data_IF_027494652399
#
_entry.id   IF_027494652399
#
_cell.length_a   1.000
_cell.length_b   1.000
_cell.length_c   1.000
_cell.angle_alpha   90.00
_cell.angle_beta   90.00
_cell.angle_gamma   90.00
#
_symmetry.space_group_name_H-M   'P 1'
#
loop_
_entity.id
_entity.type
_entity.pdbx_description
1 polymer ?
#
# COMPACT_ATOMS: atom_id res chain seq x y z
N UNK A 1 -6.14 -4.82 23.55
CA UNK A 1 -4.92 -5.08 23.09
C UNK A 1 -4.47 -3.84 22.52
N UNK A 2 -2.88 -3.50 22.90
CA UNK A 2 -2.16 -1.83 22.17
C UNK A 2 -1.88 -2.45 20.79
N UNK A 3 -2.47 -1.54 20.02
CA UNK A 3 -2.43 -1.61 17.80
C UNK A 3 -1.50 -0.28 18.02
N UNK A 4 -0.51 -0.59 17.42
CA UNK A 4 0.89 0.14 17.52
C UNK A 4 1.12 -0.16 15.32
N UNK A 5 0.86 1.18 15.28
CA UNK A 5 0.98 2.29 13.53
C UNK A 5 2.32 2.24 13.37
N UNK A 6 3.21 1.54 12.94
CA UNK A 6 4.72 2.21 12.29
C UNK A 6 4.44 2.97 10.58
N UNK A 7 4.61 4.17 11.37
CA UNK A 7 4.64 5.30 9.84
C UNK A 7 3.36 5.75 9.69
N UNK A 8 2.65 5.84 11.45
CA UNK A 8 1.41 6.88 10.94
C UNK A 8 1.05 7.88 10.11
N UNK A 9 2.44 8.53 9.61
CA UNK A 9 1.68 9.76 8.99
C UNK A 9 1.79 9.38 7.26
N UNK A 10 1.36 7.67 7.16
CA UNK A 10 0.98 6.99 5.74
C UNK A 10 -0.05 7.35 5.37
N UNK A 11 -0.36 7.18 3.89
CA UNK A 11 -1.84 6.98 3.20
C UNK A 11 -2.52 5.51 3.76
N UNK A 12 -2.30 4.46 4.28
CA UNK A 12 -2.53 3.59 4.41
C UNK A 12 -3.04 3.69 6.40
N UNK A 13 -1.85 4.33 7.07
CA UNK A 13 -2.49 4.33 8.56
C UNK A 13 -3.28 5.42 8.80
N UNK A 14 -3.56 6.73 7.50
CA UNK A 14 -4.88 7.60 7.92
C UNK A 14 -6.00 6.85 7.73
N UNK A 15 -6.11 5.41 6.75
CA UNK A 15 -7.80 4.65 6.40
C UNK A 15 -7.29 3.68 7.84
N UNK A 16 -6.48 2.91 8.21
CA UNK A 16 -6.57 2.31 9.66
C UNK A 16 -7.00 3.11 10.67
N UNK A 17 -6.27 3.79 11.29
CA UNK A 17 -6.59 4.77 12.41
C UNK A 17 -8.43 5.01 12.66
N UNK A 18 -9.16 5.31 11.82
CA UNK A 18 -10.42 5.55 11.92
C UNK A 18 -11.32 3.63 12.15
N UNK A 19 -10.75 3.02 11.32
CA UNK A 19 -11.42 1.58 12.02
C UNK A 19 -10.63 0.95 13.56
N UNK A 20 -9.66 1.20 13.69
CA UNK A 20 -8.91 0.78 14.82
C UNK A 20 -9.95 1.93 15.96
N UNK A 21 -10.52 3.14 15.90
CA UNK A 21 -10.87 3.73 16.83
C UNK A 21 -12.17 3.65 16.95
N UNK A 22 -12.99 3.26 15.47
CA UNK A 22 -14.54 2.63 15.50
C UNK A 22 -14.41 1.32 16.64
N UNK A 23 -13.46 0.30 16.45
CA UNK A 23 -13.78 -0.89 17.74
C UNK A 23 -13.29 -0.60 18.79
N UNK A 24 -12.57 0.66 18.98
CA UNK A 24 -12.69 1.07 20.40
C UNK A 24 -10.79 0.52 20.63
N UNK A 25 -10.10 0.08 19.62
CA UNK A 25 -8.95 -0.49 20.22
C UNK A 25 -8.09 0.85 20.95
N UNK A 26 -7.18 0.52 22.13
CA UNK A 26 -5.91 0.91 22.34
C UNK A 26 -4.93 1.04 21.44
N UNK A 27 -4.43 2.86 20.64
CA UNK A 27 -4.04 3.07 19.91
C UNK A 27 -2.81 3.39 19.94
N UNK A 28 -1.58 3.41 19.78
CA UNK A 28 -0.44 4.06 19.47
C UNK A 28 0.05 4.06 18.00
N UNK A 29 0.18 5.94 17.72
CA UNK A 29 0.64 6.08 16.35
C UNK A 29 2.19 6.22 16.48
N UNK A 30 3.30 5.79 15.81
CA UNK A 30 4.87 6.00 15.59
C UNK A 30 5.18 6.38 14.97
N UNK A 31 5.96 7.52 14.33
CA UNK A 31 6.54 8.32 12.98
C UNK A 31 7.91 9.01 13.54
N UNK A 32 8.30 9.55 12.62
CA UNK A 32 9.46 10.08 12.99
C UNK A 32 9.25 11.65 13.85
N UNK A 33 7.75 12.15 13.02
CA UNK A 33 7.64 13.42 13.46
C UNK A 33 5.97 13.08 13.61
N UNK A 34 5.28 12.47 14.91
CA UNK A 34 3.67 11.85 14.74
C UNK A 34 3.08 12.69 14.82
N UNK A 35 1.79 13.09 14.53
CA UNK A 35 1.46 13.96 14.63
C UNK A 35 -0.57 13.59 15.81
N UNK A 36 -0.44 14.28 16.93
CA UNK A 36 -1.49 14.00 17.81
C UNK A 36 -2.56 13.67 17.37
N UNK A 37 -3.26 12.64 17.71
CA UNK A 37 -4.70 12.52 17.18
C UNK A 37 -5.34 12.11 18.52
N UNK A 38 -6.63 12.63 19.14
CA UNK A 38 -7.48 12.67 20.15
C UNK A 38 -7.85 10.81 20.31
N UNK A 39 -7.60 10.66 21.54
CA UNK A 39 -7.93 9.12 22.07
C UNK A 39 -6.62 8.05 21.49
N UNK A 40 -5.59 8.31 21.21
CA UNK A 40 -4.51 8.01 20.65
C UNK A 40 -3.25 8.09 21.59
N UNK A 41 -2.15 7.10 22.03
CA UNK A 41 -0.79 7.56 22.61
C UNK A 41 0.23 7.91 20.97
N UNK A 42 1.04 8.50 21.05
CA UNK A 42 1.94 8.77 20.10
C UNK A 42 3.95 8.99 20.67
N UNK A 43 4.40 8.19 19.94
CA UNK A 43 5.67 8.14 20.45
C UNK A 43 6.81 8.46 18.70
N UNK A 44 7.57 9.11 18.96
CA UNK A 44 8.78 9.28 18.16
C UNK A 44 9.44 8.93 17.99
N UNK A 45 10.04 7.72 16.40
CA UNK A 45 10.93 6.71 16.63
C UNK A 45 11.54 6.67 15.04
N UNK A 46 12.70 7.11 14.86
CA UNK A 46 13.29 6.31 13.74
C UNK A 46 13.14 4.88 13.62
N UNK A 47 12.61 3.98 12.16
CA UNK A 47 12.58 2.81 12.63
C UNK A 47 13.82 2.14 12.28
N UNK A 48 14.62 3.09 11.51
CA UNK A 48 16.32 2.72 11.21
C UNK A 48 17.11 2.31 12.63
N UNK A 49 16.79 3.31 13.15
CA UNK A 49 17.75 3.03 14.83
C UNK A 49 16.61 2.06 15.96
N UNK A 50 17.55 1.02 16.45
CA UNK A 50 16.76 -0.18 17.08
C UNK A 50 16.40 0.13 18.34
N UNK A 51 17.08 0.94 19.00
CA UNK A 51 17.24 1.21 20.29
C UNK A 51 15.59 2.37 20.63
N UNK A 52 15.38 3.34 19.16
CA UNK A 52 14.08 4.44 19.45
C UNK A 52 13.09 3.47 19.08
N UNK A 53 13.23 2.25 18.30
CA UNK A 53 11.91 1.43 17.77
C UNK A 53 11.61 0.67 19.11
N UNK A 54 12.57 0.26 19.49
CA UNK A 54 12.63 -0.55 20.75
C UNK A 54 11.78 0.15 21.67
N UNK A 55 11.72 1.19 22.56
CA UNK A 55 11.10 2.26 22.93
C UNK A 55 10.04 2.29 23.03
N UNK A 56 9.78 2.68 21.28
CA UNK A 56 8.36 3.32 20.89
C UNK A 56 7.63 2.36 20.77
N UNK A 57 8.27 0.68 20.87
CA UNK A 57 6.83 -0.51 20.63
C UNK A 57 7.24 -1.34 21.54
N UNK A 58 7.46 -0.72 23.05
CA UNK A 58 7.19 -1.11 24.33
C UNK A 58 6.37 -1.44 24.81
N UNK A 59 5.63 -2.41 24.97
CA UNK A 59 4.25 -2.89 25.30
C UNK A 59 2.91 -2.95 24.44
N UNK A 60 3.41 -2.96 23.30
CA UNK A 60 2.50 -3.18 21.70
C UNK A 60 1.92 -4.42 22.03
N UNK A 61 0.66 -5.08 21.96
CA UNK A 61 0.68 -6.30 21.46
C UNK A 61 0.58 -6.60 19.55
N UNK A 62 0.36 -5.71 18.93
CA UNK A 62 0.17 -5.60 17.17
C UNK A 62 0.62 -4.92 16.93
N UNK A 63 1.72 -4.91 16.20
CA UNK A 63 2.76 -3.65 14.98
C UNK A 63 2.08 -3.86 13.96
N UNK A 64 1.57 -2.91 13.10
CA UNK A 64 1.65 -2.44 11.94
C UNK A 64 2.71 -1.77 11.00
N UNK A 65 3.44 -2.63 10.78
CA UNK A 65 4.51 -1.82 9.48
C UNK A 65 4.17 -1.45 8.03
N UNK A 66 3.81 -0.30 8.15
CA UNK A 66 2.89 0.12 7.44
C UNK A 66 3.61 1.69 6.79
N UNK A 67 5.10 1.80 6.79
CA UNK A 67 6.05 2.49 6.84
C UNK A 67 6.19 2.54 4.85
N UNK A 68 6.04 4.02 4.53
CA UNK A 68 6.95 4.33 2.93
C UNK A 68 8.17 4.66 3.29
N UNK A 69 9.28 4.17 2.15
CA UNK A 69 10.26 4.93 2.46
C UNK A 69 10.44 5.78 0.77
N UNK A 70 11.33 6.82 1.12
CA UNK A 70 11.18 7.30 -0.81
C UNK A 70 11.61 6.53 -1.44
N UNK A 71 10.75 6.75 -2.76
CA UNK A 71 10.71 6.00 -4.27
C UNK A 71 12.14 5.50 -4.69
N UNK A 72 12.76 5.46 -3.90
CA UNK A 72 14.57 5.11 -4.77
C UNK A 72 15.13 3.81 -4.23
N UNK A 73 15.12 3.02 -5.65
CA UNK A 73 16.48 1.91 -5.33
C UNK A 73 17.28 1.65 -4.36
N UNK A 74 18.08 2.69 -4.74
CA UNK A 74 19.21 2.61 -4.14
C UNK A 74 19.12 2.33 -2.31
N UNK A 75 18.12 3.75 -1.42
CA UNK A 75 17.93 3.68 -0.50
C UNK A 75 16.34 2.24 -0.40
N UNK A 76 16.07 1.99 -0.70
CA UNK A 76 15.26 0.36 -0.48
C UNK A 76 16.23 -0.64 -0.55
N UNK A 77 17.09 -0.83 -1.50
CA UNK A 77 18.18 -1.85 -1.02
C UNK A 77 19.01 -1.74 0.22
N UNK A 78 18.89 -0.29 0.91
CA UNK A 78 19.59 0.04 2.26
C UNK A 78 18.48 -0.51 3.18
N UNK A 79 17.91 0.56 3.46
CA UNK A 79 17.06 0.48 4.47
C UNK A 79 15.70 -0.37 4.91
N UNK A 80 15.03 -0.99 3.60
CA UNK A 80 14.50 -2.10 3.63
C UNK A 80 14.78 -3.12 4.11
N UNK A 81 15.98 -3.48 4.12
CA UNK A 81 16.91 -4.70 5.13
C UNK A 81 17.04 -4.36 6.35
N UNK A 82 17.14 -3.12 6.89
CA UNK A 82 18.11 -2.97 8.13
C UNK A 82 16.06 -2.63 8.64
N UNK A 83 14.85 -1.95 8.29
CA UNK A 83 13.77 -1.74 8.49
C UNK A 83 13.31 -3.45 9.19
N UNK A 84 13.51 -4.26 8.45
CA UNK A 84 12.82 -5.31 8.50
C UNK A 84 13.04 -6.39 9.50
N UNK A 85 14.41 -5.80 9.88
CA UNK A 85 15.35 -7.11 10.60
C UNK A 85 15.28 -5.90 12.07
N UNK A 86 15.04 -4.69 12.05
CA UNK A 86 14.71 -4.27 13.23
C UNK A 86 13.30 -3.87 13.90
N UNK A 87 12.71 -4.58 13.18
CA UNK A 87 11.18 -4.49 13.23
C UNK A 87 10.78 -6.25 13.67
N UNK A 88 11.29 -6.93 12.68
CA UNK A 88 11.19 -8.75 13.38
C UNK A 88 11.95 -8.70 14.62
N UNK A 89 12.99 -8.42 15.07
CA UNK A 89 14.18 -8.05 16.21
C UNK A 89 12.66 -7.70 17.32
N UNK A 90 12.76 -6.73 17.20
CA UNK A 90 11.81 -5.82 18.43
C UNK A 90 10.64 -6.28 18.57
N UNK A 91 9.75 -6.87 17.31
CA UNK A 91 8.64 -7.94 17.88
C UNK A 91 8.86 -9.10 18.28
N UNK A 92 10.11 -9.79 18.47
CA UNK A 92 10.42 -10.81 18.83
C UNK A 92 10.80 -10.51 20.48
N UNK A 93 10.97 -9.41 21.02
CA UNK A 93 11.77 -8.58 22.06
C UNK A 93 10.49 -8.92 22.96
N UNK A 94 9.47 -8.18 22.40
CA UNK A 94 8.47 -7.65 22.88
C UNK A 94 7.35 -8.32 23.24
N UNK A 95 7.21 -9.38 22.41
CA UNK A 95 6.15 -10.60 22.56
C UNK A 95 4.99 -10.18 21.31
N UNK A 96 5.36 -9.39 20.32
CA UNK A 96 4.07 -8.45 19.53
C UNK A 96 3.96 -9.06 18.13
N UNK A 97 3.15 -9.27 17.60
CA UNK A 97 2.72 -9.58 16.96
C UNK A 97 2.99 -8.38 15.39
N UNK A 98 3.03 -9.31 14.50
CA UNK A 98 3.63 -8.31 13.39
C UNK A 98 2.90 -8.16 12.32
N UNK A 99 2.13 -7.03 11.33
CA UNK A 99 1.64 -7.22 10.37
C UNK A 99 2.14 -5.91 9.40
N UNK A 100 2.93 -6.89 8.67
CA UNK A 100 3.71 -6.48 6.88
C UNK A 100 2.56 -5.93 6.09
N UNK A 101 2.01 -4.53 5.96
CA UNK A 101 1.90 -4.33 5.31
C UNK A 101 2.77 -3.58 3.70
N UNK A 102 2.52 -4.94 2.70
CA UNK A 102 3.67 -4.97 1.85
C UNK A 102 3.00 -4.57 0.57
N UNK A 103 3.76 -4.83 -1.10
CA UNK A 103 3.86 -4.37 -1.81
C UNK A 103 3.48 -6.04 -2.92
N UNK A 104 3.24 -5.94 -4.50
CA UNK A 104 3.30 -6.96 -4.93
C UNK A 104 4.64 -6.92 -6.04
N UNK A 105 5.53 -6.71 -5.45
CA UNK A 105 6.89 -6.26 -6.93
C UNK A 105 7.79 -7.29 -6.88
N UNK A 106 7.41 -8.23 -5.72
CA UNK A 106 8.50 -9.34 -5.61
C UNK A 106 7.66 -10.32 -6.68
N UNK A 107 7.00 -10.27 -7.32
CA UNK A 107 6.13 -11.21 -7.85
C UNK A 107 6.53 -10.91 -9.70
N UNK A 108 7.43 -9.79 -9.72
CA UNK A 108 7.97 -9.36 -11.14
C UNK A 108 6.41 -9.01 -12.53
N UNK A 109 6.98 -9.36 -13.29
CA UNK A 109 5.96 -9.83 -14.37
C UNK A 109 4.56 -11.31 -14.32
N UNK A 110 4.44 -10.93 -14.57
CA UNK A 110 2.98 -11.87 -14.78
C UNK A 110 2.25 -11.97 -15.71
N UNK A 111 2.40 -13.27 -16.31
CA UNK A 111 1.16 -13.53 -17.65
C UNK A 111 -0.10 -13.87 -16.71
N UNK A 112 -0.98 -13.71 -16.31
CA UNK A 112 -2.23 -14.11 -15.62
C UNK A 112 -2.61 -13.35 -14.48
N UNK A 113 -3.44 -13.65 -13.54
CA UNK A 113 -3.88 -13.33 -12.23
C UNK A 113 -2.34 -13.33 -11.65
N UNK A 114 -2.20 -12.96 -10.35
CA UNK A 114 -1.47 -12.96 -9.34
C UNK A 114 -2.04 -12.83 -7.86
N UNK A 115 -1.69 -14.51 -7.64
CA UNK A 115 -2.55 -14.85 -6.16
C UNK A 115 -1.07 -14.92 -5.56
N UNK A 116 -1.35 -15.03 -4.17
CA UNK A 116 -0.06 -15.27 -3.07
C UNK A 116 0.61 -16.62 -3.05
N UNK A 117 0.37 -17.52 -4.20
CA UNK A 117 1.11 -18.69 -4.72
C UNK A 117 1.93 -18.38 -5.60
N UNK A 118 1.95 -17.09 -6.24
CA UNK A 118 2.63 -16.85 -7.39
C UNK A 118 4.26 -16.45 -6.84
N UNK A 119 5.05 -17.15 -7.75
CA UNK A 119 6.12 -17.48 -7.58
C UNK A 119 7.31 -16.23 -7.33
N UNK A 120 8.23 -15.73 -6.74
CA UNK A 120 8.83 -14.29 -6.39
C UNK A 120 10.20 -14.53 -7.60
N UNK A 121 9.64 -13.76 -8.70
CA UNK A 121 10.04 -13.42 -9.74
C UNK A 121 10.84 -11.78 -10.38
N UNK A 122 11.15 -10.73 -9.60
CA UNK A 122 11.11 -9.98 -9.67
C UNK A 122 11.80 -8.95 -11.16
N UNK A 123 11.28 -8.51 -11.58
CA UNK A 123 12.04 -7.90 -12.67
C UNK A 123 12.45 -6.20 -12.74
N UNK A 124 12.55 -5.75 -11.08
CA UNK A 124 13.02 -4.53 -10.82
C UNK A 124 13.98 -4.98 -9.53
N UNK A 125 14.73 -3.57 -9.42
CA UNK A 125 15.91 -3.55 -8.50
C UNK A 125 14.88 -3.59 -6.93
N UNK A 126 13.61 -2.80 -7.26
CA UNK A 126 12.63 -2.17 -6.08
C UNK A 126 12.16 -3.74 -5.90
N UNK A 127 12.15 -4.84 -6.77
CA UNK A 127 11.31 -6.05 -6.58
C UNK A 127 12.40 -6.91 -6.41
N UNK A 128 13.48 -6.78 -6.18
CA UNK A 128 14.58 -7.80 -5.23
C UNK A 128 14.63 -7.78 -4.08
N UNK A 129 14.59 -6.08 -3.90
CA UNK A 129 14.25 -6.11 -2.32
C UNK A 129 13.61 -6.20 -1.47
N UNK A 130 12.35 -6.37 -2.22
CA UNK A 130 10.41 -6.79 -1.54
C UNK A 130 10.63 -8.40 -1.29
N UNK A 131 11.20 -8.54 -2.42
CA UNK A 131 11.38 -10.64 -2.59
C UNK A 131 12.50 -10.82 -0.89
N UNK A 132 13.48 -10.25 -1.41
CA UNK A 132 14.72 -10.39 -0.07
C UNK A 132 13.69 -10.29 1.22
N UNK A 133 13.13 -8.85 1.38
CA UNK A 133 12.71 -8.57 2.97
C UNK A 133 11.87 -9.77 3.19
N UNK A 134 10.89 -10.01 2.76
CA UNK A 134 9.27 -10.75 2.29
C UNK A 134 10.20 -12.32 2.68
N UNK A 135 10.85 -13.19 2.07
CA UNK A 135 11.55 -13.84 2.69
C UNK A 135 12.31 -13.93 3.87
N UNK A 136 12.75 -12.89 4.39
CA UNK A 136 13.17 -12.62 5.57
C UNK A 136 12.07 -12.81 7.10
N UNK A 137 10.91 -12.28 6.45
CA UNK A 137 10.06 -12.50 7.28
C UNK A 137 8.82 -13.51 7.69
N UNK A 138 9.07 -14.48 6.21
CA UNK A 138 8.74 -15.84 5.72
C UNK A 138 9.21 -16.71 6.61
N UNK A 139 10.74 -16.46 6.51
CA UNK A 139 11.62 -17.69 7.39
C UNK A 139 11.17 -17.53 8.83
N UNK A 140 11.28 -16.37 9.40
CA UNK A 140 10.70 -16.50 10.92
C UNK A 140 9.06 -16.91 11.22
N UNK A 141 8.18 -16.70 10.50
CA UNK A 141 7.03 -17.47 10.30
C UNK A 141 7.10 -18.35 9.94
N UNK A 142 7.55 -19.04 9.37
CA UNK A 142 8.04 -20.64 8.97
C UNK A 142 8.65 -21.09 10.22
N UNK A 143 9.61 -20.91 10.97
CA UNK A 143 10.26 -21.57 12.11
C UNK A 143 9.52 -21.22 13.37
N UNK A 144 8.10 -20.97 13.74
CA UNK A 144 7.37 -19.80 14.37
C UNK A 144 8.07 -19.35 15.73
N UNK A 145 8.90 -18.55 15.15
CA UNK A 145 9.82 -17.53 15.71
C UNK A 145 9.24 -16.21 15.68
N UNK A 146 8.06 -16.12 15.12
CA UNK A 146 7.24 -14.21 15.48
C UNK A 146 5.74 -14.82 14.76
N UNK A 147 4.82 -14.45 15.33
CA UNK A 147 3.65 -14.36 14.83
C UNK A 147 3.28 -13.61 14.11
N UNK A 148 3.65 -13.49 12.36
CA UNK A 148 3.63 -12.31 11.62
C UNK A 148 2.03 -12.85 10.61
N UNK A 149 1.79 -11.44 9.83
CA UNK A 149 0.50 -11.70 8.97
C UNK A 149 1.87 -10.89 7.48
N UNK A 150 1.55 -11.22 6.17
CA UNK A 150 2.31 -10.36 5.33
C UNK A 150 0.46 -9.79 4.35
N UNK A 151 0.79 -8.84 4.25
CA UNK A 151 -0.89 -8.00 3.56
C UNK A 151 -0.04 -7.60 2.88
N UNK A 152 -0.50 -7.74 1.53
CA UNK A 152 -0.23 -7.37 -0.12
C UNK A 152 -1.56 -6.37 -0.39
N UNK A 153 -0.88 -5.26 -1.01
CA UNK A 153 -1.47 -4.28 -1.83
C UNK A 153 -0.59 -4.04 -3.00
N UNK A 154 -1.47 -3.63 -4.11
CA UNK A 154 -0.72 -3.02 -5.39
C UNK A 154 -1.40 -1.47 -5.28
N UNK A 155 -0.93 -0.23 -6.74
CA UNK A 155 -1.34 0.93 -6.29
C UNK A 155 -2.69 1.25 -5.77
N UNK A 156 -3.28 2.36 -5.23
CA UNK A 156 -4.51 2.32 -4.32
C UNK A 156 -4.96 3.73 -4.98
N UNK A 157 -6.48 3.86 -4.44
CA UNK A 157 -7.02 4.71 -4.57
C UNK A 157 -8.08 4.89 -3.62
N UNK A 158 -8.55 6.38 -2.56
CA UNK A 158 -9.56 6.33 -1.96
C UNK A 158 -9.79 7.71 -1.29
N UNK A 159 -10.43 7.82 -0.83
CA UNK A 159 -10.98 9.23 -0.04
C UNK A 159 -9.47 9.39 1.03
N UNK A 160 -8.45 10.65 0.95
CA UNK A 160 -7.36 10.96 1.63
C UNK A 160 -6.20 10.64 0.55
N UNK A 161 -6.20 9.35 -0.38
CA UNK A 161 -5.14 9.38 -1.35
C UNK A 161 -5.03 10.16 -2.04
N UNK A 162 -3.58 10.85 -1.99
CA UNK A 162 -3.39 11.95 -2.63
C UNK A 162 -1.72 12.14 -3.67
N UNK A 163 -0.45 12.27 -2.76
CA UNK A 163 0.34 12.36 -3.38
C UNK A 163 1.51 11.33 -3.63
N UNK A 164 1.17 9.93 -3.04
CA UNK A 164 1.94 8.46 -2.97
C UNK A 164 1.21 7.55 -3.58
N UNK A 165 0.74 7.82 -4.27
CA UNK A 165 -0.76 6.99 -5.47
C UNK A 165 -0.63 7.43 -7.24
N UNK A 166 -0.46 6.69 -8.58
CA UNK A 166 -0.47 7.27 -9.39
C UNK A 166 -1.91 8.14 -9.61
N UNK A 167 -3.02 6.87 -9.06
CA UNK A 167 -4.57 7.32 -9.51
C UNK A 167 -5.09 8.91 -8.68
N UNK A 168 -4.41 8.77 -7.45
CA UNK A 168 -4.16 10.16 -6.77
C UNK A 168 -4.01 11.44 -7.42
N UNK A 169 -2.22 11.20 -7.74
CA UNK A 169 -1.71 11.72 -8.26
C UNK A 169 -2.12 12.35 -9.87
N UNK A 170 -2.23 11.66 -11.19
CA UNK A 170 -2.33 11.54 -12.38
C UNK A 170 -3.71 11.45 -12.44
N UNK A 171 -4.53 11.23 -11.68
CA UNK A 171 -5.89 11.12 -12.43
C UNK A 171 -6.82 12.47 -11.57
N UNK A 172 -7.50 12.44 -10.19
CA UNK A 172 -8.11 12.96 -9.32
C UNK A 172 -7.51 14.58 -9.26
N UNK A 173 -6.13 14.05 -8.95
CA UNK A 173 -5.61 15.85 -8.63
C UNK A 173 -5.50 16.61 -9.92
N UNK A 174 -5.23 15.94 -11.00
CA UNK A 174 -5.38 16.86 -12.16
C UNK A 174 -6.48 17.31 -12.88
N UNK A 175 -7.84 16.38 -12.63
CA UNK A 175 -9.05 16.74 -13.10
C UNK A 175 -9.40 17.57 -11.91
N UNK A 176 -8.99 17.69 -10.51
CA UNK A 176 -9.30 18.58 -9.75
C UNK A 176 -9.29 20.26 -10.12
N UNK A 177 -7.65 20.06 -10.73
CA UNK A 177 -7.30 21.21 -11.44
C UNK A 177 -7.75 21.57 -12.62
N UNK A 178 -8.46 21.14 -13.13
CA UNK A 178 -8.92 21.27 -14.66
C UNK A 178 -8.27 20.74 -15.46
N UNK A 179 -6.92 20.20 -15.20
CA UNK A 179 -6.50 19.39 -16.54
C UNK A 179 -6.95 18.21 -16.47
N UNK A 180 -6.37 17.73 -18.11
CA UNK A 180 -6.96 16.14 -18.51
C UNK A 180 -5.42 15.10 -17.30
N UNK A 181 -6.42 13.90 -17.25
CA UNK A 181 -6.11 12.93 -16.33
C UNK A 181 -4.83 12.41 -17.34
N UNK A 182 -3.79 12.17 -16.23
CA UNK A 182 -2.68 11.39 -16.65
C UNK A 182 -3.08 9.87 -17.06
N UNK A 183 -1.77 9.12 -17.78
CA UNK A 183 -1.57 7.62 -17.88
C UNK A 183 -0.28 7.21 -18.09
N UNK A 184 0.28 6.21 -17.23
CA UNK A 184 1.24 5.92 -17.84
C UNK A 184 1.31 5.05 -18.97
N UNK A 185 2.22 4.82 -19.77
CA UNK A 185 2.57 3.58 -21.03
C UNK A 185 1.50 3.23 -21.95
N UNK A 186 0.46 2.86 -21.46
CA UNK A 186 -0.82 1.94 -21.76
C UNK A 186 -1.98 2.03 -21.44
N UNK A 187 -2.77 2.95 -21.40
CA UNK A 187 -3.88 3.15 -21.10
C UNK A 187 -5.30 1.99 -21.21
N UNK A 188 -4.83 1.24 -22.31
CA UNK A 188 -5.71 0.21 -22.53
C UNK A 188 -5.58 -1.70 -22.15
N UNK A 189 -4.41 -1.41 -21.46
CA UNK A 189 -4.21 -2.82 -20.35
C UNK A 189 -5.28 -2.80 -18.90
N UNK A 190 -5.95 -3.73 -18.66
CA UNK A 190 -6.05 -3.67 -16.99
C UNK A 190 -5.13 -3.34 -16.17
N UNK A 191 -5.65 -2.66 -14.97
CA UNK A 191 -4.20 -2.16 -13.89
C UNK A 191 -6.23 -2.27 -12.46
N UNK A 192 -5.14 -3.77 -11.60
CA UNK A 192 -6.09 -3.53 -10.80
C UNK A 192 -5.44 -2.65 -9.48
N UNK A 193 -6.06 -2.34 -8.95
CA UNK A 193 -6.02 -1.19 -7.57
C UNK A 193 -6.85 -1.53 -6.42
N UNK A 194 -5.93 -1.10 -5.24
CA UNK A 194 -6.62 -1.38 -3.85
C UNK A 194 -7.69 -0.05 -3.58
N UNK A 195 -8.95 -0.27 -3.08
CA UNK A 195 -9.79 1.13 -2.10
C UNK A 195 -9.09 1.09 -0.82
N UNK A 196 -8.57 1.94 -0.60
CA UNK A 196 -7.92 2.38 0.82
C UNK A 196 -8.91 2.11 2.08
N UNK A 197 -10.08 2.53 1.78
CA UNK A 197 -11.03 1.79 3.50
C UNK A 197 -10.66 0.59 2.96
N UNK A 198 -10.77 -0.46 2.14
CA UNK A 198 -11.25 -2.15 2.40
C UNK A 198 -9.93 -2.39 2.39
N UNK A 199 -8.85 -2.21 2.16
CA UNK A 199 -7.66 -2.56 2.97
C UNK A 199 -6.80 -2.16 4.36
N UNK A 200 -7.99 -1.17 4.68
CA UNK A 200 -7.74 -0.57 6.38
C UNK A 200 -8.19 -1.78 7.04
N UNK A 201 -9.90 -1.91 6.83
CA UNK A 201 -10.19 -2.96 7.15
C UNK A 201 -10.15 -4.50 7.16
N UNK A 202 -9.50 -4.80 6.10
CA UNK A 202 -8.89 -6.30 5.83
C UNK A 202 -7.87 -6.52 6.66
N UNK A 203 -7.19 -5.18 6.87
CA UNK A 203 -5.84 -5.05 7.53
C UNK A 203 -5.93 -5.84 9.08
N UNK A 204 -7.21 -4.89 9.89
CA UNK A 204 -7.54 -4.69 11.03
C UNK A 204 -8.16 -6.52 11.43
N UNK A 205 -8.90 -6.79 10.36
CA UNK A 205 -9.82 -8.21 10.31
C UNK A 205 -8.71 -9.62 10.22
N UNK A 206 -7.49 -9.11 9.72
CA UNK A 206 -6.02 -9.71 9.45
C UNK A 206 -5.21 -9.98 11.18
N UNK A 207 -5.42 -9.04 11.76
CA UNK A 207 -4.29 -8.55 12.67
C UNK A 207 -5.35 -8.99 14.04
N UNK A 208 -6.47 -9.09 14.11
CA UNK A 208 -7.39 -9.84 14.84
C UNK A 208 -7.59 -11.08 14.94
N UNK A 209 -7.33 -12.01 13.74
CA UNK A 209 -7.78 -13.42 13.66
C UNK A 209 -6.74 -14.44 13.81
N UNK A 210 -6.68 -15.20 14.61
CA UNK A 210 -5.56 -15.67 15.12
C UNK A 210 -4.95 -16.58 13.66
N UNK A 211 -6.01 -17.36 13.27
CA UNK A 211 -5.35 -19.01 12.11
C UNK A 211 -5.22 -17.78 10.97
N UNK A 212 -4.80 -16.43 10.66
CA UNK A 212 -4.72 -14.99 9.79
C UNK A 212 -3.17 -15.74 9.97
N UNK A 213 -2.73 -15.60 10.90
CA UNK A 213 -1.06 -15.29 11.34
C UNK A 213 -0.71 -16.73 10.14
N UNK A 214 1.05 -16.23 10.40
CA UNK A 214 1.96 -17.61 9.37
C UNK A 214 1.45 -17.41 8.29
N UNK A 215 0.32 -16.36 7.29
CA UNK A 215 0.29 -16.53 6.09
C UNK A 215 0.85 -15.07 5.12
N UNK A 216 0.55 -15.44 4.01
CA UNK A 216 0.59 -14.30 3.19
C UNK A 216 -1.12 -13.95 2.42
N UNK A 217 -1.58 -12.78 2.79
CA UNK A 217 -2.76 -12.00 1.71
C UNK A 217 -2.77 -11.19 0.90
N UNK A 218 -3.65 -11.03 -0.15
CA UNK A 218 -3.62 -9.99 -1.27
C UNK A 218 -4.71 -9.10 -0.66
N UNK A 219 -4.89 -8.12 -0.41
CA UNK A 219 -6.16 -7.05 0.45
C UNK A 219 -7.00 -7.15 -0.73
N UNK A 220 -8.08 -6.63 -0.22
CA UNK A 220 -9.47 -6.49 -1.55
C UNK A 220 -9.26 -5.84 -2.21
N UNK A 221 -9.04 -6.27 -3.62
CA UNK A 221 -9.37 -6.06 -4.60
C UNK A 221 -10.67 -6.45 -5.82
N UNK A 222 -11.03 -5.13 -6.65
CA UNK A 222 -12.36 -5.63 -6.80
C UNK A 222 -11.88 -6.47 -8.47
N UNK A 223 -12.30 -7.28 -9.31
CA UNK A 223 -12.16 -8.12 -10.12
C UNK A 223 -13.45 -8.12 -11.60
N UNK A 224 -13.32 -7.61 -12.23
CA UNK A 224 -12.34 -7.74 -13.31
C UNK A 224 -11.26 -6.37 -12.95
N UNK A 225 -10.46 -6.23 -13.23
CA UNK A 225 -9.71 -5.29 -13.02
C UNK A 225 -9.96 -4.24 -13.93
N UNK A 226 -10.06 -2.80 -13.99
CA UNK A 226 -10.60 -1.88 -15.26
C UNK A 226 -9.19 -1.16 -16.22
N UNK A 227 -9.17 -1.40 -17.04
CA UNK A 227 -8.23 -0.36 -17.83
C UNK A 227 -8.20 0.95 -17.35
N UNK A 228 -6.84 1.79 -17.95
CA UNK A 228 -6.95 2.85 -17.47
C UNK A 228 -8.13 3.92 -18.56
N UNK A 229 -8.44 3.47 -19.04
CA UNK A 229 -9.42 4.43 -19.98
C UNK A 229 -11.03 3.97 -19.01
N UNK A 230 -11.44 2.89 -18.46
CA UNK A 230 -12.26 2.59 -18.26
C UNK A 230 -12.33 3.04 -16.72
N UNK A 231 -11.57 3.37 -15.87
CA UNK A 231 -11.11 3.75 -14.63
C UNK A 231 -11.31 5.32 -14.87
N UNK A 232 -10.60 6.23 -15.57
CA UNK A 232 -10.80 7.37 -15.86
C UNK A 232 -11.82 7.99 -16.55
N UNK A 233 -12.43 6.96 -17.24
CA UNK A 233 -13.80 7.86 -17.50
C UNK A 233 -15.04 7.83 -16.54
N UNK A 234 -14.88 6.86 -15.48
CA UNK A 234 -15.51 6.74 -14.19
C UNK A 234 -15.13 8.04 -13.38
N UNK A 235 -13.97 8.13 -13.24
CA UNK A 235 -13.20 9.40 -12.27
C UNK A 235 -14.21 10.72 -13.03
N UNK A 236 -13.55 10.86 -14.18
CA UNK A 236 -14.70 12.01 -15.15
C UNK A 236 -16.26 12.37 -14.66
N UNK A 237 -16.56 11.03 -14.90
CA UNK A 237 -18.03 11.03 -14.68
C UNK A 237 -18.64 11.72 -13.05
N UNK A 238 -17.45 11.37 -12.49
CA UNK A 238 -17.53 11.62 -10.73
C UNK A 238 -17.17 13.36 -10.12
N UNK A 239 -16.18 13.45 -11.22
CA UNK A 239 -15.53 14.75 -10.95
C UNK A 239 -15.98 15.79 -11.45
N UNK A 240 -16.72 15.50 -12.88
CA UNK A 240 -17.00 16.58 -13.35
C UNK A 240 -16.27 17.13 -14.53
N UNK A 241 -15.11 16.18 -14.74
CA UNK A 241 -13.94 16.16 -15.57
C UNK A 241 -13.69 16.03 -16.67
N UNK A 242 -12.94 15.86 -17.62
CA UNK A 242 -12.42 15.31 -18.98
C UNK A 242 -12.38 13.34 -18.82
N UNK A 243 -12.85 13.13 -19.74
CA UNK A 243 -12.20 11.62 -19.71
C UNK A 243 -10.91 11.53 -20.69
N UNK A 244 -10.67 12.73 -21.29
CA UNK A 244 -9.28 12.69 -22.64
C UNK A 244 -8.30 12.26 -21.70
N UNK A 245 -7.56 11.36 -22.02
CA UNK A 245 -6.59 11.07 -21.29
C UNK A 245 -5.12 11.54 -22.20
N UNK A 246 -4.12 12.12 -21.36
CA UNK A 246 -3.26 12.17 -21.80
C UNK A 246 -1.74 10.89 -21.16
N UNK A 247 -1.73 9.93 -22.31
CA UNK A 247 -0.95 9.02 -22.15
C UNK A 247 0.81 9.24 -22.07
N UNK A 248 1.43 9.00 -21.10
CA UNK A 248 2.97 9.33 -20.95
C UNK A 248 3.47 8.44 -20.98
N UNK A 249 3.81 8.25 -22.73
CA UNK A 249 4.59 6.91 -23.24
C UNK A 249 5.95 7.01 -22.43
N UNK A 250 6.64 5.62 -22.58
CA UNK A 250 7.67 5.16 -21.43
C UNK A 250 9.22 5.79 -21.84
N UNK A 251 9.23 5.95 -23.25
CA UNK A 251 10.80 7.09 -23.63
C UNK A 251 10.64 8.64 -23.21
N UNK A 252 9.23 8.72 -22.94
CA UNK A 252 8.99 10.17 -22.45
C UNK A 252 9.39 9.71 -20.45
N UNK A 253 8.88 9.05 -19.65
CA UNK A 253 9.53 8.89 -18.67
C UNK A 253 10.89 8.52 -18.53
N UNK A 254 11.66 7.34 -19.61
CA UNK A 254 13.10 7.87 -19.39
C UNK A 254 13.88 9.24 -19.79
N UNK A 255 13.08 9.41 -20.59
CA UNK A 255 13.73 11.32 -21.11
C UNK A 255 13.93 12.44 -19.11
N UNK A 256 12.78 11.86 -18.68
CA UNK A 256 12.22 12.69 -17.49
C UNK A 256 13.36 12.26 -16.37
N UNK A 257 13.35 10.83 -16.26
CA UNK A 257 14.31 9.86 -15.55
C UNK A 257 15.90 10.26 -15.62
N UNK A 258 16.53 10.71 -16.76
CA UNK A 258 17.46 11.60 -16.68
C UNK A 258 17.65 12.75 -15.43
N UNK A 259 16.79 13.74 -15.26
CA UNK A 259 16.83 14.81 -14.47
C UNK A 259 16.21 14.15 -13.36
N UNK A 260 15.00 13.59 -13.26
CA UNK A 260 14.71 13.28 -11.76
C UNK A 260 14.38 12.16 -12.00
N UNK A 261 15.71 11.45 -10.59
CA UNK A 261 15.18 9.95 -9.77
C UNK A 261 14.23 9.43 -9.25
N UNK A 262 13.19 10.22 -9.44
CA UNK A 262 11.59 9.18 -9.43
C UNK A 262 11.14 8.77 -10.17
N UNK A 263 11.37 9.31 -11.15
CA UNK A 263 10.92 9.01 -12.34
C UNK A 263 11.63 7.80 -13.00
N UNK A 264 13.04 8.01 -13.16
CA UNK A 264 14.13 6.84 -13.50
C UNK A 264 13.52 5.76 -12.50
N UNK A 265 13.00 5.65 -11.26
CA UNK A 265 12.62 4.36 -10.43
C UNK A 265 11.20 3.90 -10.92
N UNK A 266 10.39 4.70 -11.77
CA UNK A 266 9.05 4.51 -12.14
C UNK A 266 9.25 3.62 -13.30
N UNK A 267 10.33 4.03 -14.47
CA UNK A 267 10.95 3.27 -15.61
C UNK A 267 10.97 1.35 -15.07
N UNK A 268 11.05 1.40 -14.22
CA UNK A 268 11.38 -0.47 -14.25
C UNK A 268 10.01 -0.82 -13.12
N UNK A 269 9.21 -0.35 -13.06
CA UNK A 269 8.25 -0.32 -12.76
C UNK A 269 7.15 -0.59 -13.78
N UNK A 270 7.91 0.13 -14.90
CA UNK A 270 6.17 0.23 -15.95
C UNK A 270 5.93 -1.00 -16.63
N UNK A 271 6.20 -2.44 -15.99
CA UNK A 271 5.84 -3.40 -16.66
C UNK A 271 4.36 -3.62 -15.93
N UNK A 272 3.89 -3.07 -14.88
CA UNK A 272 2.25 -2.64 -14.11
C UNK A 272 1.93 -2.00 -16.27
N UNK A 273 2.12 -1.02 -16.25
CA UNK A 273 1.69 -0.40 -17.14
C UNK A 273 1.51 -0.58 -18.80
N UNK A 274 2.44 -1.50 -18.67
CA UNK A 274 2.34 -2.18 -20.66
C UNK A 274 2.01 -3.34 -20.70
N UNK A 275 1.89 -4.44 -19.40
CA UNK A 275 1.01 -5.47 -19.65
C UNK A 275 -0.52 -5.59 -18.53
N UNK A 276 -1.16 -6.75 -18.66
CA UNK A 276 -2.37 -6.27 -17.82
C UNK A 276 -1.45 -6.74 -15.91
N UNK A 277 -1.92 -6.34 -15.29
CA UNK A 277 -1.58 -6.30 -14.29
C UNK A 277 -3.00 -6.55 -13.26
N UNK A 278 -2.95 -8.10 -13.25
CA UNK A 278 -4.39 -8.37 -12.52
C UNK A 278 -3.83 -8.77 -11.00
N UNK A 279 -4.72 -8.72 -10.04
CA UNK A 279 -4.16 -8.84 -8.22
C UNK A 279 -5.59 -9.84 -8.10
N UNK A 280 -5.19 -10.82 -7.61
CA UNK A 280 -6.48 -12.02 -6.91
C UNK A 280 -6.51 -12.10 -4.96
N UNK A 281 -7.48 -11.16 -5.04
CA UNK A 281 -7.71 -11.41 -3.76
C UNK A 281 -9.16 -12.54 -3.18
N UNK A 282 -9.01 -13.44 -3.87
CA UNK A 282 -10.16 -14.07 -3.67
C UNK A 282 -9.72 -14.89 -2.31
N UNK A 283 -8.68 -15.55 -1.72
CA UNK A 283 -8.42 -16.07 -0.87
C UNK A 283 -8.65 -15.34 0.68
N UNK A 284 -8.35 -13.80 0.69
CA UNK A 284 -9.10 -12.91 1.69
C UNK A 284 -10.54 -12.75 1.39
N UNK A 285 -11.39 -12.85 0.11
CA UNK A 285 -12.95 -12.72 -0.02
C UNK A 285 -13.05 -13.89 0.84
N UNK A 286 -12.70 -15.40 -0.05
CA UNK A 286 -13.77 -16.17 0.73
C UNK A 286 -13.36 -16.45 2.38
N UNK A 287 -12.27 -16.27 2.49
CA UNK A 287 -11.76 -16.29 4.24
C UNK A 287 -12.58 -15.75 5.06
N UNK A 288 -12.74 -14.64 4.59
CA UNK A 288 -13.36 -12.96 5.68
C UNK A 288 -14.68 -12.87 5.12
N UNK A 289 -15.39 -13.76 4.54
CA UNK A 289 -16.45 -13.12 3.76
C UNK A 289 -17.19 -11.76 3.21
N UNK A 290 -15.33 -11.67 2.89
CA UNK A 290 -15.40 -9.93 2.54
C UNK A 290 -15.54 -10.05 0.97
N UNK A 291 -16.82 -8.67 0.62
CA UNK A 291 -16.94 -8.56 -0.71
C UNK A 291 -16.25 -6.96 -0.73
N UNK A 292 -15.38 -6.51 -1.92
CA UNK A 292 -14.61 -5.45 -2.02
C UNK A 292 -15.74 -4.51 -2.89
N UNK A 293 -14.87 -3.37 -2.18
CA UNK A 293 -16.02 -1.67 -2.44
C UNK A 293 -16.34 -1.93 -4.05
N UNK A 294 -17.20 -1.48 -4.86
CA UNK A 294 -17.12 -1.38 -6.08
C UNK A 294 -16.20 -0.02 -6.61
N UNK A 295 -15.32 -0.63 -7.65
CA UNK A 295 -14.91 0.51 -8.78
C UNK A 295 -15.98 1.56 -8.77
N UNK A 296 -17.17 1.84 -9.01
CA UNK A 296 -18.45 2.86 -9.28
C UNK A 296 -18.27 3.33 -7.70
N UNK A 297 -18.16 2.80 -6.53
CA UNK A 297 -18.53 3.54 -5.18
C UNK A 297 -17.67 4.03 -5.10
N UNK A 298 -16.46 3.49 -4.73
CA UNK A 298 -15.01 3.31 -4.50
C UNK A 298 -14.59 5.14 -5.26
N UNK A 299 -14.87 4.77 -6.40
CA UNK A 299 -14.64 6.25 -7.21
C UNK A 299 -15.58 7.52 -6.79
N UNK A 300 -16.66 6.96 -7.11
CA UNK A 300 -17.29 7.92 -6.39
C UNK A 300 -17.28 8.59 -5.08
N UNK A 301 -16.81 7.73 -4.14
CA UNK A 301 -16.43 8.20 -2.95
C UNK A 301 -14.75 9.47 -2.43
N UNK A 302 -13.77 8.85 -3.38
CA UNK A 302 -12.79 9.47 -3.71
C UNK A 302 -12.79 10.89 -4.03
N UNK A 303 -13.82 10.74 -5.57
CA UNK A 303 -13.86 11.96 -6.34
C UNK A 303 -14.51 13.02 -5.25
N UNK A 304 -15.29 12.70 -4.53
CA UNK A 304 -16.40 13.44 -3.47
C UNK A 304 -15.72 13.97 -2.19
N UNK A 305 -14.48 13.36 -2.14
CA UNK A 305 -13.70 13.88 -1.11
C UNK A 305 -12.56 14.73 -1.68
N UNK A 306 -12.23 14.91 -3.15
CA UNK A 306 -11.17 15.87 -3.79
C UNK A 306 -12.21 17.04 -3.88
N UNK A 307 -13.21 16.48 -4.13
CA UNK A 307 -14.32 18.20 -4.20
C UNK A 307 -14.69 18.81 -3.24
N UNK A 308 -14.85 18.18 -2.07
CA UNK A 308 -14.84 18.79 -0.88
C UNK A 308 -13.78 19.29 -0.38
N UNK A 309 -12.74 19.01 0.04
CA UNK A 309 -11.45 19.45 -0.21
C UNK A 309 -10.89 20.60 -0.75
N UNK A 310 -11.52 21.00 -2.13
CA UNK A 310 -11.69 22.23 -2.79
C UNK A 310 -11.81 23.18 -2.34
N UNK A 311 -13.06 23.13 -1.55
CA UNK A 311 -14.30 24.03 -1.05
C UNK A 311 -13.54 24.69 0.51
N UNK A 312 -12.21 23.95 0.97
CA UNK A 312 -12.18 24.65 2.31
C UNK A 312 -10.71 25.39 2.03
#
# INVERSE_FOLDING_TARGET
MLHTILGANGTIAQALLPVLQAHHENIRLVSRKPQPVEGTETRAANVLDYEQLYKALDGSDIVYLTIGIPYNAKLWAIQWPQIMQNVIRVSKAIHAKLVFFDDAYMYGKVDGPITEETPYKPSSKKGVVRAYIARLLEAEMKAGNLEAIIARAVDFYGPGVTDKSAAGTLVFANMLKGKRPQWFINPDVPRAYNYTPDAAKALYMLAITAHAYGQIWHLPSVRPALTGRQFIGLAAKYMGGTSKIMVIPKWMIRLIGVFNPFMRDMVEMGYQDEFPFLFDSSKFEKAFQFTPTSYEEGVKATANWYLQQANK
#
